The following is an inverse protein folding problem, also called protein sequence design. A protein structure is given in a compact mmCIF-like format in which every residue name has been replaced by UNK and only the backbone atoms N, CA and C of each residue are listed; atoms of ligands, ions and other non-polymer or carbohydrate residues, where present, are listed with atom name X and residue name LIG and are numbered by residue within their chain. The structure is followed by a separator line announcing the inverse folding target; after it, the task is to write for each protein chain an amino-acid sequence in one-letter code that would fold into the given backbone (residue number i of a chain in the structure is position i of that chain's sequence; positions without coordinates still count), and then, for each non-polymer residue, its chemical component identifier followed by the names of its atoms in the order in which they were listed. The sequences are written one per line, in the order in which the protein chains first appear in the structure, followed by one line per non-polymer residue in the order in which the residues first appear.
data_IF_589400281170
#
_entry.id   IF_589400281170
#
_cell.length_a   1.000
_cell.length_b   1.000
_cell.length_c   1.000
_cell.angle_alpha   90.00
_cell.angle_beta   90.00
_cell.angle_gamma   90.00
#
_symmetry.space_group_name_H-M   'P 1'
#
loop_
_entity.id
_entity.type
_entity.pdbx_description
1 polymer ?
#
# COMPACT_ATOMS: atom_id res chain seq x y z
N UNK A 1 -7.28 7.62 -27.71
CA UNK A 1 -7.25 8.97 -26.64
C UNK A 1 -5.96 9.56 -27.72
N UNK A 2 -5.63 10.29 -28.25
CA UNK A 2 -4.24 10.42 -28.48
C UNK A 2 -3.01 10.86 -27.48
N UNK A 3 -1.68 10.67 -28.04
CA UNK A 3 -0.59 10.88 -26.84
C UNK A 3 -0.36 12.63 -26.52
N UNK A 4 -0.97 13.73 -27.56
CA UNK A 4 -0.72 14.92 -27.30
C UNK A 4 -2.11 15.31 -25.97
N UNK A 5 -3.41 14.45 -25.99
CA UNK A 5 -4.39 14.59 -25.36
C UNK A 5 -3.69 14.04 -23.97
N UNK A 6 -3.35 12.59 -23.89
CA UNK A 6 -3.15 12.21 -22.68
C UNK A 6 -1.89 13.18 -21.95
N UNK A 7 -1.14 13.81 -23.15
CA UNK A 7 0.08 15.08 -22.13
C UNK A 7 -0.70 16.21 -21.55
N UNK A 8 -1.84 16.72 -22.15
CA UNK A 8 -2.73 17.70 -21.65
C UNK A 8 -2.85 17.10 -20.35
N UNK A 9 -3.79 15.80 -20.25
CA UNK A 9 -4.57 15.61 -18.99
C UNK A 9 -3.30 15.43 -17.95
N UNK A 10 -2.35 14.66 -18.01
CA UNK A 10 -1.55 14.48 -17.24
C UNK A 10 -1.07 15.81 -16.71
N UNK A 11 -0.47 16.43 -17.38
CA UNK A 11 -0.05 18.15 -17.02
C UNK A 11 -1.02 19.18 -16.37
N UNK A 12 -2.11 18.73 -16.49
CA UNK A 12 -3.57 19.24 -15.87
C UNK A 12 -3.84 18.82 -14.56
N UNK A 13 -2.92 17.59 -14.18
CA UNK A 13 -3.58 16.89 -12.47
C UNK A 13 -4.49 16.02 -13.05
N UNK A 14 -4.95 15.64 -13.84
CA UNK A 14 -6.56 14.80 -14.18
C UNK A 14 -6.07 13.30 -14.19
N UNK A 15 -6.70 12.48 -13.25
CA UNK A 15 -6.76 10.89 -13.76
C UNK A 15 -7.70 10.74 -14.77
N UNK A 16 -6.96 9.95 -15.80
CA UNK A 16 -7.31 9.58 -17.20
C UNK A 16 -8.97 8.79 -16.68
N UNK A 17 -9.99 8.59 -17.80
CA UNK A 17 -10.90 7.84 -17.94
C UNK A 17 -10.75 6.35 -18.15
N UNK A 18 -11.48 5.40 -17.47
CA UNK A 18 -11.30 3.89 -18.00
C UNK A 18 -11.42 3.69 -18.68
N UNK A 19 -11.81 4.55 -19.89
CA UNK A 19 -12.12 3.71 -21.60
C UNK A 19 -10.51 4.09 -21.91
N UNK A 20 -9.70 4.85 -22.02
CA UNK A 20 -8.62 5.10 -22.06
C UNK A 20 -7.60 3.94 -21.41
N UNK A 21 -7.72 3.71 -20.20
CA UNK A 21 -6.33 2.34 -19.60
C UNK A 21 -6.75 0.70 -20.67
N UNK A 22 -7.83 1.03 -21.59
CA UNK A 22 -8.25 -0.44 -22.45
C UNK A 22 -7.54 -0.44 -23.19
N UNK A 23 -6.79 0.92 -24.02
CA UNK A 23 -5.99 0.87 -25.25
C UNK A 23 -4.31 0.58 -24.65
N UNK A 24 -4.27 0.76 -23.38
CA UNK A 24 -3.30 0.87 -22.90
C UNK A 24 -2.93 -0.45 -21.76
N UNK A 25 -3.27 -1.51 -22.38
CA UNK A 25 -3.02 -2.88 -21.12
C UNK A 25 -1.62 -2.78 -20.11
N UNK A 26 -1.84 -3.45 -19.57
CA UNK A 26 -0.55 -3.87 -18.39
C UNK A 26 -0.08 -5.20 -19.38
N UNK A 27 1.77 -4.91 -19.67
CA UNK A 27 2.19 -6.26 -19.60
C UNK A 27 1.92 -7.65 -18.66
N UNK A 28 1.98 -8.55 -19.27
CA UNK A 28 1.46 -9.54 -17.92
C UNK A 28 3.11 -9.86 -17.11
N UNK A 29 2.75 -9.85 -16.12
CA UNK A 29 3.80 -9.76 -14.47
C UNK A 29 4.16 -12.03 -15.16
N UNK A 30 5.38 -11.86 -14.51
CA UNK A 30 6.10 -13.13 -14.52
C UNK A 30 5.95 -14.11 -13.33
N UNK A 31 5.04 -14.83 -13.57
CA UNK A 31 4.61 -15.93 -12.22
C UNK A 31 5.14 -17.11 -12.62
N UNK A 32 5.62 -17.71 -11.74
CA UNK A 32 5.98 -18.91 -11.59
C UNK A 32 4.94 -20.33 -11.55
N UNK A 33 4.53 -20.94 -12.24
CA UNK A 33 3.43 -22.42 -12.13
C UNK A 33 2.37 -21.04 -11.59
N UNK A 34 1.57 -20.54 -12.11
CA UNK A 34 0.22 -19.61 -12.08
C UNK A 34 -0.54 -20.40 -11.47
N UNK A 35 -1.15 -20.26 -10.14
CA UNK A 35 -2.12 -20.81 -9.68
C UNK A 35 -3.45 -20.14 -10.02
N UNK A 36 -3.19 -19.15 -10.31
CA UNK A 36 -4.26 -18.39 -10.85
C UNK A 36 -5.30 -17.16 -9.29
N UNK A 37 -4.31 -17.63 -8.17
CA UNK A 37 -5.00 -16.72 -7.06
C UNK A 37 -4.44 -15.42 -7.24
N UNK A 38 -5.02 -14.41 -6.91
CA UNK A 38 -4.63 -12.56 -7.02
C UNK A 38 -4.89 -12.28 -5.57
N UNK A 39 -4.01 -11.77 -5.41
CA UNK A 39 -4.18 -11.45 -3.72
C UNK A 39 -4.13 -9.39 -3.75
N UNK A 40 -4.77 -9.33 -2.86
CA UNK A 40 -4.45 -7.56 -2.44
C UNK A 40 -3.84 -7.74 -1.65
N UNK A 41 -2.56 -6.60 -1.51
CA UNK A 41 -1.65 -6.29 -0.39
C UNK A 41 -2.57 -4.70 -0.16
N UNK A 42 -3.21 -4.67 1.25
CA UNK A 42 -3.27 -3.50 1.55
C UNK A 42 -2.57 -2.72 2.52
N UNK A 43 -2.07 -1.58 1.50
CA UNK A 43 -1.30 -0.30 2.48
C UNK A 43 -2.23 0.63 2.63
N UNK A 44 -3.37 1.00 2.91
CA UNK A 44 -4.30 1.80 3.09
C UNK A 44 -4.16 1.95 4.66
N UNK A 45 -3.76 0.68 5.17
CA UNK A 45 -3.68 0.73 6.88
C UNK A 45 -2.39 0.56 7.13
N UNK A 46 -1.38 0.16 6.63
CA UNK A 46 0.18 0.02 6.15
C UNK A 46 1.09 0.30 5.41
N UNK A 47 1.36 1.09 5.49
CA UNK A 47 2.80 0.84 3.88
C UNK A 47 4.32 0.81 4.88
N UNK A 48 4.90 0.26 4.00
CA UNK A 48 6.08 -0.26 3.90
C UNK A 48 7.02 -0.80 3.08
N UNK A 49 8.21 -0.40 2.87
CA UNK A 49 9.06 -0.84 1.76
C UNK A 49 9.60 -2.13 1.62
N UNK A 50 8.85 -2.99 3.08
CA UNK A 50 8.65 -4.45 2.61
C UNK A 50 7.41 -4.67 1.44
N UNK A 51 6.32 -3.85 2.16
CA UNK A 51 5.29 -4.14 1.06
C UNK A 51 5.14 -3.81 -0.20
N UNK A 52 6.33 -2.64 -0.78
CA UNK A 52 5.81 -1.91 -1.67
C UNK A 52 6.90 -3.02 -2.50
N UNK A 53 8.08 -3.14 -2.58
CA UNK A 53 9.12 -3.56 -3.39
C UNK A 53 9.39 -5.07 -2.80
N UNK A 54 9.38 -5.54 -1.81
CA UNK A 54 10.42 -6.91 -1.63
C UNK A 54 9.11 -7.87 -1.43
N UNK A 55 7.69 -8.25 -1.14
CA UNK A 55 6.89 -8.97 -1.22
C UNK A 55 6.28 -9.31 -2.26
N UNK A 56 5.67 -8.23 -3.74
CA UNK A 56 5.90 -9.17 -4.80
C UNK A 56 6.13 -9.96 -5.45
N UNK A 57 7.69 -9.66 -5.66
CA UNK A 57 8.37 -10.71 -6.33
C UNK A 57 8.27 -11.67 -5.55
N UNK A 58 8.40 -12.02 -4.44
CA UNK A 58 8.26 -13.32 -3.29
C UNK A 58 6.90 -14.09 -3.91
N UNK A 59 6.10 -13.74 -3.92
CA UNK A 59 4.95 -14.25 -4.13
C UNK A 59 4.41 -14.53 -5.44
N UNK A 60 5.23 -13.53 -6.76
CA UNK A 60 5.09 -14.17 -8.10
C UNK A 60 5.89 -15.23 -8.33
N UNK A 61 7.03 -15.56 -7.60
CA UNK A 61 8.00 -16.80 -7.89
C UNK A 61 7.31 -17.87 -7.16
N UNK A 62 5.98 -18.15 -6.49
CA UNK A 62 5.45 -18.85 -5.42
C UNK A 62 4.14 -19.57 -6.86
N UNK A 63 3.70 -18.36 -7.78
CA UNK A 63 2.37 -19.07 -8.47
C UNK A 63 1.69 -18.02 -8.39
N UNK A 64 1.71 -17.02 -6.94
CA UNK A 64 0.40 -16.24 -7.07
C UNK A 64 1.09 -14.76 -7.60
N UNK A 65 -0.23 -14.25 -7.90
CA UNK A 65 -0.34 -12.70 -8.43
C UNK A 65 -0.68 -12.11 -7.41
N UNK A 66 -0.01 -10.98 -7.58
CA UNK A 66 -0.12 -10.05 -6.28
C UNK A 66 -0.08 -8.58 -7.04
N UNK A 67 -0.77 -7.35 -6.18
CA UNK A 67 -0.71 -5.82 -6.45
C UNK A 67 -0.54 -5.43 -4.92
N UNK A 68 0.05 -4.17 -4.90
CA UNK A 68 -0.04 -3.36 -3.71
C UNK A 68 -1.29 -2.33 -3.65
N UNK A 69 -2.02 -2.05 -2.87
CA UNK A 69 -3.03 -1.19 -3.19
C UNK A 69 -2.79 -0.03 -1.82
N UNK A 70 -2.68 1.25 -1.73
CA UNK A 70 -3.21 2.39 -1.27
C UNK A 70 -4.47 2.63 -0.94
N UNK A 71 -5.52 2.48 -2.01
CA UNK A 71 -7.11 2.66 -1.95
C UNK A 71 -7.93 1.59 -0.95
N UNK A 72 -8.53 1.92 -0.26
CA UNK A 72 -9.43 1.38 1.04
C UNK A 72 -9.96 0.31 0.26
N UNK A 73 -10.13 -0.67 1.18
CA UNK A 73 -10.65 -2.07 0.72
C UNK A 73 -12.16 -2.05 0.02
N UNK A 74 -13.12 -1.09 0.29
CA UNK A 74 -14.33 -1.00 -0.08
C UNK A 74 -14.44 -0.54 -0.88
N UNK A 75 -13.35 -0.08 -2.17
CA UNK A 75 -13.40 0.54 -3.49
C UNK A 75 -12.62 -0.58 -4.34
N UNK A 76 -12.34 -1.96 -3.76
CA UNK A 76 -11.77 -2.60 -4.48
C UNK A 76 -12.15 -4.25 -4.38
N UNK A 77 -12.75 -4.60 -3.67
CA UNK A 77 -13.59 -5.63 -3.27
C UNK A 77 -14.42 -5.75 -3.88
N UNK A 78 -14.93 -4.92 -4.86
CA UNK A 78 -15.68 -5.46 -6.09
C UNK A 78 -15.60 -5.35 -7.55
N UNK A 79 -15.54 -6.26 -8.02
CA UNK A 79 -14.40 -6.77 -9.40
C UNK A 79 -15.43 -5.70 -10.56
N UNK A 80 -14.49 -5.02 -11.09
CA UNK A 80 -14.84 -3.77 -12.04
C UNK A 80 -15.04 -2.04 -11.70
N UNK A 81 -14.91 -2.11 -10.66
CA UNK A 81 -15.34 -1.28 -9.73
C UNK A 81 -13.77 -0.44 -10.42
N UNK A 82 -13.66 1.02 -10.07
CA UNK A 82 -12.53 1.79 -10.73
C UNK A 82 -11.41 1.95 -9.17
N UNK A 83 -10.38 1.91 -10.24
CA UNK A 83 -9.21 1.91 -9.19
C UNK A 83 -8.52 2.56 -10.01
N UNK A 84 -7.57 3.88 -9.13
CA UNK A 84 -6.57 4.57 -9.94
C UNK A 84 -5.17 3.65 -10.01
N UNK A 85 -4.94 3.63 -11.39
CA UNK A 85 -3.49 2.98 -11.70
C UNK A 85 -2.47 3.64 -13.02
N UNK A 86 -1.07 3.50 -12.75
CA UNK A 86 -0.05 4.31 -13.87
C UNK A 86 -0.73 3.22 -14.99
N UNK A 87 -0.69 3.73 -16.34
CA UNK A 87 -1.24 3.27 -17.89
C UNK A 87 0.76 3.02 -18.96
N UNK A 88 0.96 2.51 -19.28
CA UNK A 88 2.02 2.28 -20.33
C UNK A 88 2.01 2.79 -21.40
N UNK A 89 1.88 4.64 -21.09
CA UNK A 89 1.12 5.09 -23.21
C UNK A 89 2.77 4.90 -24.37
N UNK A 90 4.20 5.14 -22.99
CA UNK A 90 5.23 4.83 -23.58
C UNK A 90 6.06 6.41 -24.08
N UNK A 91 7.22 6.26 -24.60
CA UNK A 91 8.31 5.24 -23.46
C UNK A 91 8.77 5.89 -22.11
N UNK A 92 7.86 6.86 -21.39
CA UNK A 92 8.42 7.12 -20.36
C UNK A 92 7.02 7.79 -19.56
N UNK A 93 6.10 7.91 -20.64
CA UNK A 93 4.87 8.05 -20.21
C UNK A 93 3.84 7.53 -19.74
N UNK A 94 3.65 7.01 -17.84
CA UNK A 94 2.55 6.81 -17.43
C UNK A 94 1.83 7.19 -16.41
N UNK A 95 1.10 7.82 -17.63
CA UNK A 95 0.02 8.83 -16.86
C UNK A 95 -1.07 7.86 -15.75
N UNK A 96 -1.57 8.55 -14.68
CA UNK A 96 -2.77 8.21 -13.53
C UNK A 96 -4.00 8.13 -14.37
N UNK A 97 -4.70 6.80 -14.42
CA UNK A 97 -6.10 6.15 -14.98
C UNK A 97 -6.69 5.63 -13.91
N UNK A 98 -8.33 5.67 -14.25
CA UNK A 98 -9.15 4.89 -14.02
C UNK A 98 -8.83 3.36 -14.53
N UNK A 99 -9.28 2.30 -13.83
CA UNK A 99 -8.79 0.86 -14.27
C UNK A 99 -10.26 0.00 -13.34
N UNK A 100 -11.02 -1.06 -14.14
CA UNK A 100 -11.74 -1.85 -13.26
C UNK A 100 -10.55 -2.79 -13.00
N UNK A 101 -10.82 -2.92 -11.18
CA UNK A 101 -10.75 -3.44 -10.05
C UNK A 101 -10.44 -5.01 -10.66
N UNK A 102 -9.46 -6.25 -10.70
CA UNK A 102 -9.65 -7.71 -10.98
C UNK A 102 -10.57 -8.30 -9.77
N UNK A 103 -10.74 -9.32 -10.36
CA UNK A 103 -11.18 -10.62 -9.62
C UNK A 103 -10.15 -10.66 -8.38
N UNK A 104 -10.40 -10.46 -6.99
CA UNK A 104 -9.55 -10.52 -5.80
C UNK A 104 -10.09 -12.12 -5.26
N UNK A 105 -9.02 -13.24 -4.63
CA UNK A 105 -8.92 -14.25 -3.79
C UNK A 105 -8.60 -13.86 -2.61
N UNK A 106 -7.25 -13.18 -2.34
CA UNK A 106 -7.20 -12.96 -0.68
C UNK A 106 -6.78 -11.91 -0.67
N UNK A 107 -7.39 -11.07 0.30
CA UNK A 107 -6.74 -10.01 1.08
C UNK A 107 -6.13 -10.00 2.27
N UNK A 108 -4.87 -9.58 1.98
CA UNK A 108 -3.46 -9.26 3.21
C UNK A 108 -3.31 -8.26 3.44
N UNK A 109 -3.49 -7.86 5.10
CA UNK A 109 -3.99 -6.48 5.89
C UNK A 109 -2.81 -6.19 7.07
N UNK A 110 -2.58 -5.45 7.43
CA UNK A 110 -1.69 -5.22 8.58
C UNK A 110 -2.70 -4.23 9.29
N UNK A 111 -2.78 -4.45 10.31
CA UNK A 111 -3.29 -2.97 11.31
C UNK A 111 -2.36 -2.90 12.46
N UNK A 112 -1.80 -1.56 13.02
CA UNK A 112 -1.21 -0.96 13.54
C UNK A 112 -2.09 0.28 14.81
N UNK A 113 -2.10 0.01 15.54
CA UNK A 113 -2.78 1.66 16.59
C UNK A 113 -2.97 2.46 16.18
N UNK A 114 -1.31 3.08 15.48
CA UNK A 114 -0.92 4.34 15.00
C UNK A 114 -1.46 4.40 13.88
N UNK A 115 -1.72 3.53 13.12
CA UNK A 115 -2.25 3.51 11.78
C UNK A 115 -3.76 4.22 11.56
N UNK A 116 -4.19 4.47 10.33
CA UNK A 116 -5.38 4.83 9.67
C UNK A 116 -6.27 3.61 10.40
N UNK A 117 -7.93 3.63 10.41
CA UNK A 117 -8.81 3.01 11.06
C UNK A 117 -9.22 2.02 9.88
N UNK A 118 -9.70 1.02 9.67
CA UNK A 118 -10.66 0.43 8.98
C UNK A 118 -12.33 1.31 9.23
N UNK A 119 -12.68 1.82 8.40
CA UNK A 119 -13.94 2.70 8.07
C UNK A 119 -15.14 1.63 8.31
N UNK A 120 -16.27 1.96 8.57
CA UNK A 120 -17.50 1.15 8.64
C UNK A 120 -17.58 0.47 7.17
N UNK A 121 -17.78 1.24 5.99
CA UNK A 121 -17.54 0.59 4.85
C UNK A 121 -16.65 -0.62 4.21
N UNK A 122 -15.33 -0.35 4.76
CA UNK A 122 -14.45 -1.66 4.65
C UNK A 122 -14.91 -2.68 5.45
N UNK A 123 -14.92 -2.69 6.64
CA UNK A 123 -15.42 -3.59 7.37
C UNK A 123 -16.86 -4.05 6.35
N UNK A 124 -18.13 -3.77 6.36
CA UNK A 124 -18.85 -4.28 5.74
C UNK A 124 -18.41 -4.71 4.10
N UNK A 125 -17.70 -4.27 3.65
CA UNK A 125 -17.31 -5.07 2.23
C UNK A 125 -16.33 -6.21 2.37
N UNK A 126 -15.20 -6.25 3.50
CA UNK A 126 -14.73 -7.06 3.88
C UNK A 126 -15.47 -8.32 4.20
N UNK A 127 -16.85 -7.78 4.71
CA UNK A 127 -17.19 -9.13 5.48
C UNK A 127 -18.53 -9.90 4.48
N UNK A 128 -18.55 -9.28 3.22
CA UNK A 128 -19.31 -9.30 2.28
C UNK A 128 -17.88 -10.44 0.76
N UNK A 129 -17.46 -10.03 1.34
CA UNK A 129 -16.11 -10.58 0.47
C UNK A 129 -15.83 -11.94 1.15
N UNK A 130 -15.42 -11.95 2.13
CA UNK A 130 -15.46 -13.52 3.21
C UNK A 130 -16.35 -14.13 3.02
N UNK A 131 -17.63 -13.76 3.11
CA UNK A 131 -18.97 -14.42 3.29
C UNK A 131 -18.86 -15.45 1.70
N UNK A 132 -18.66 -14.85 0.83
CA UNK A 132 -18.85 -14.98 -0.68
C UNK A 132 -17.60 -16.40 -1.39
N UNK A 133 -16.73 -16.12 -0.32
CA UNK A 133 -15.45 -17.29 -0.63
C UNK A 133 -14.34 -16.60 -0.57
N UNK A 134 -14.16 -15.57 -0.35
CA UNK A 134 -12.81 -14.52 0.17
C UNK A 134 -11.69 -15.18 1.00
N UNK A 135 -10.40 -14.85 0.83
CA UNK A 135 -9.64 -15.27 1.98
C UNK A 135 -9.39 -13.95 1.92
N UNK A 136 -9.12 -14.23 4.20
CA UNK A 136 -8.73 -13.08 4.81
C UNK A 136 -7.72 -13.08 5.24
N UNK A 137 -6.52 -12.88 5.28
CA UNK A 137 -5.23 -12.47 6.06
C UNK A 137 -5.04 -11.09 6.95
N UNK A 138 -5.26 -11.75 8.29
CA UNK A 138 -4.83 -10.25 9.17
C UNK A 138 -3.82 -10.38 10.01
N UNK A 139 -2.39 -9.16 9.93
CA UNK A 139 -1.48 -9.47 10.55
C UNK A 139 -2.35 -8.53 11.79
N UNK A 140 -1.80 -8.70 13.13
CA UNK A 140 -2.44 -8.03 14.21
C UNK A 140 -0.49 -6.79 14.37
N UNK A 141 -1.01 -6.20 15.65
CA UNK A 141 1.10 -6.02 16.08
C UNK A 141 0.84 -5.81 18.02
N UNK A 142 1.88 -5.56 18.34
CA UNK A 142 1.69 -4.71 19.21
C UNK A 142 0.26 -3.93 20.12
N UNK A 143 -0.06 -3.81 21.10
CA UNK A 143 -1.42 -3.49 21.60
C UNK A 143 -0.94 -3.18 23.17
N UNK A 144 -1.26 -1.70 23.44
CA UNK A 144 -1.41 -1.51 25.06
C UNK A 144 -2.41 -1.55 25.82
N UNK A 145 -2.71 -1.64 27.09
CA UNK A 145 -3.96 -1.86 27.74
C UNK A 145 -4.86 -0.45 27.27
N UNK A 146 -4.74 0.56 27.01
CA UNK A 146 -5.61 1.52 26.72
C UNK A 146 -6.24 1.46 25.58
N UNK A 147 -5.61 1.14 24.81
CA UNK A 147 -5.85 1.03 23.32
C UNK A 147 -5.79 -0.51 22.66
N UNK A 148 -6.25 -1.42 23.08
CA UNK A 148 -6.60 -2.62 22.71
C UNK A 148 -8.25 -2.54 22.50
N UNK A 149 -9.22 -1.84 23.41
CA UNK A 149 -10.87 -1.69 22.85
C UNK A 149 -10.82 -1.02 21.75
N UNK A 150 -10.20 0.09 21.22
CA UNK A 150 -10.69 1.14 20.46
C UNK A 150 -10.27 1.14 19.22
N UNK A 151 -9.30 0.22 19.08
CA UNK A 151 -8.82 -0.61 17.51
C UNK A 151 -9.46 -1.31 16.89
N UNK A 152 -9.81 -0.51 15.66
CA UNK A 152 -10.10 -1.15 14.58
C UNK A 152 -10.28 -2.40 14.08
N UNK A 153 -8.86 -2.87 14.39
CA UNK A 153 -9.07 -4.17 13.48
C UNK A 153 -9.01 -4.83 14.75
N UNK A 154 -9.43 -4.62 16.22
CA UNK A 154 -9.71 -5.86 16.95
C UNK A 154 -10.93 -5.32 17.01
N UNK A 155 -12.19 -4.14 17.01
CA UNK A 155 -13.35 -4.28 16.20
C UNK A 155 -13.48 -5.35 15.38
N UNK A 156 -13.03 -5.27 14.33
CA UNK A 156 -12.77 -6.41 13.01
C UNK A 156 -13.10 -7.72 13.80
N UNK A 157 -11.86 -8.23 14.24
CA UNK A 157 -11.84 -9.08 14.91
C UNK A 157 -12.96 -10.05 15.84
N UNK A 158 -13.34 -8.82 16.44
CA UNK A 158 -14.17 -9.29 17.64
C UNK A 158 -15.79 -9.83 17.17
N UNK A 159 -16.00 -9.45 16.01
CA UNK A 159 -17.16 -10.39 14.90
C UNK A 159 -16.62 -11.88 14.90
N UNK A 160 -15.10 -12.34 14.99
CA UNK A 160 -15.63 -13.56 14.53
C UNK A 160 -14.86 -13.94 15.81
N UNK A 161 -14.81 -13.87 16.97
CA UNK A 161 -14.34 -13.97 18.12
C UNK A 161 -13.20 -14.45 18.58
N UNK A 162 -12.07 -13.21 18.13
CA UNK A 162 -10.81 -12.94 17.85
C UNK A 162 -10.60 -11.85 18.39
N UNK A 163 -9.55 -11.37 19.02
CA UNK A 163 -9.15 -10.28 19.66
C UNK A 163 -7.23 -10.29 19.78
N UNK A 164 -6.57 -9.08 19.94
CA UNK A 164 -5.21 -9.15 20.58
C UNK A 164 -5.53 -8.50 21.16
N UNK A 165 -4.65 -9.30 22.16
CA UNK A 165 -4.39 -8.83 23.65
C UNK A 165 -3.22 -7.92 24.13
N UNK A 166 -3.22 -7.15 25.01
CA UNK A 166 -1.91 -6.61 26.04
C UNK A 166 -1.45 -8.01 26.11
N UNK A 167 -0.15 -8.22 26.13
CA UNK A 167 0.70 -9.34 26.60
C UNK A 167 1.54 -9.94 25.51
N UNK A 168 2.55 -10.61 26.00
CA UNK A 168 3.56 -11.46 25.05
C UNK A 168 3.49 -13.11 25.12
N UNK A 169 3.49 -13.74 24.17
CA UNK A 169 3.71 -15.28 23.92
C UNK A 169 5.23 -15.08 23.44
N UNK A 170 5.70 -16.56 24.54
CA UNK A 170 6.88 -16.82 23.53
C UNK A 170 7.53 -17.96 23.15
N UNK A 171 7.56 -17.64 21.82
CA UNK A 171 7.98 -19.21 20.68
C UNK A 171 9.21 -18.85 20.10
N UNK A 172 9.84 -20.05 19.66
CA UNK A 172 11.03 -20.00 19.55
C UNK A 172 11.96 -19.16 19.66
N UNK A 173 12.16 -18.35 21.09
CA UNK A 173 13.00 -17.69 21.69
C UNK A 173 12.48 -15.91 21.93
N UNK A 174 11.65 -15.83 20.70
CA UNK A 174 10.79 -14.53 20.23
C UNK A 174 9.73 -14.28 21.18
N UNK A 175 9.40 -13.00 21.18
CA UNK A 175 7.97 -12.55 22.13
C UNK A 175 7.41 -11.82 21.07
N UNK A 176 6.03 -12.91 20.87
CA UNK A 176 5.15 -12.06 19.84
C UNK A 176 3.75 -11.92 20.69
N UNK A 177 2.91 -10.71 20.52
CA UNK A 177 1.97 -10.22 20.93
C UNK A 177 0.68 -11.47 20.80
N UNK A 178 0.32 -11.67 22.00
CA UNK A 178 -0.91 -12.19 22.76
C UNK A 178 -2.00 -11.82 22.24
N UNK A 179 -2.91 -13.14 21.25
CA UNK A 179 -3.69 -13.43 20.83
C UNK A 179 -5.22 -14.13 21.77
N UNK A 180 -6.23 -13.54 21.55
CA UNK A 180 -7.30 -14.32 21.79
C UNK A 180 -8.07 -15.09 20.63
N UNK A 181 -8.64 -16.07 20.57
CA UNK A 181 -9.98 -16.49 19.66
C UNK A 181 -10.87 -17.55 20.91
N UNK A 182 -12.09 -17.84 20.23
CA UNK A 182 -13.00 -18.89 19.96
C UNK A 182 -12.65 -19.96 19.74
N UNK A 183 -13.12 -21.13 20.40
CA UNK A 183 -13.47 -22.57 19.93
C UNK A 183 -13.92 -22.83 18.40
N UNK A 184 -14.28 -21.52 17.85
CA UNK A 184 -14.18 -22.20 16.51
C UNK A 184 -13.37 -21.84 15.86
N UNK A 185 -11.69 -21.72 15.90
CA UNK A 185 -10.78 -21.09 15.07
C UNK A 185 -9.85 -22.14 15.45
N UNK A 186 -9.17 -22.75 14.25
CA UNK A 186 -8.23 -23.55 14.43
C UNK A 186 -6.66 -23.13 14.91
N UNK A 187 -6.13 -23.44 15.76
CA UNK A 187 -4.67 -22.58 16.29
C UNK A 187 -4.05 -23.37 16.02
N UNK A 188 -2.69 -23.13 14.93
CA UNK A 188 -2.25 -23.22 14.16
C UNK A 188 -0.53 -23.49 14.58
N UNK A 189 -0.47 -22.60 14.91
CA UNK A 189 1.00 -21.91 15.89
C UNK A 189 0.63 -21.28 17.64
N UNK A 190 1.23 -22.10 18.11
CA UNK A 190 0.96 -21.62 19.64
C UNK A 190 1.84 -20.55 20.22
N UNK A 191 2.35 -20.25 21.05
CA UNK A 191 2.94 -19.73 22.16
C UNK A 191 3.04 -20.62 23.48
N UNK A 192 3.88 -20.42 24.13
CA UNK A 192 4.35 -21.11 25.51
C UNK A 192 3.43 -21.06 26.24
N UNK A 193 2.36 -20.42 26.79
CA UNK A 193 1.43 -20.25 27.63
C UNK A 193 -0.12 -20.87 26.81
N UNK A 194 0.20 -21.56 25.44
CA UNK A 194 -1.05 -22.15 24.49
C UNK A 194 -1.97 -21.06 23.81
N UNK A 195 -1.49 -19.64 24.08
CA UNK A 195 -2.20 -19.09 23.18
C UNK A 195 -1.55 -18.93 21.76
N UNK A 196 -3.06 -18.50 21.06
CA UNK A 196 -2.24 -18.42 19.40
C UNK A 196 -1.17 -17.33 18.86
N UNK A 197 -0.62 -17.59 18.17
CA UNK A 197 0.65 -16.70 16.97
C UNK A 197 0.12 -17.18 15.97
N UNK A 198 -0.27 -17.78 15.27
CA UNK A 198 -1.13 -18.42 14.10
C UNK A 198 -2.57 -19.19 14.31
N UNK A 199 -3.68 -18.31 14.21
CA UNK A 199 -4.89 -19.23 14.33
C UNK A 199 -6.21 -18.87 12.77
N UNK A 200 -6.52 -20.06 12.36
CA UNK A 200 -7.87 -19.81 11.02
C UNK A 200 -8.53 -20.43 11.41
N UNK A 201 -9.92 -19.75 10.71
CA UNK A 201 -11.31 -20.43 10.24
C UNK A 201 -11.63 -20.26 9.18
N UNK A 202 -12.96 -21.02 9.25
CA UNK A 202 -13.98 -20.80 7.99
C UNK A 202 -15.19 -19.87 8.37
N UNK A 203 -15.29 -19.02 7.43
CA UNK A 203 -16.61 -17.71 7.35
C UNK A 203 -17.45 -17.98 6.39
N UNK A 204 -18.47 -18.74 6.56
CA UNK A 204 -19.52 -19.29 5.59
C UNK A 204 -18.43 -19.93 4.31
N UNK A 205 -18.51 -19.46 2.86
CA UNK A 205 -17.53 -19.79 1.92
C UNK A 205 -16.29 -19.41 2.25
N UNK A 206 -15.94 -18.26 2.82
CA UNK A 206 -14.59 -17.79 2.70
C UNK A 206 -13.74 -18.09 4.16
N UNK A 207 -12.51 -18.10 4.43
CA UNK A 207 -11.57 -18.20 5.25
C UNK A 207 -10.91 -17.08 5.61
N UNK A 208 -10.72 -17.24 7.14
CA UNK A 208 -9.65 -16.00 7.81
C UNK A 208 -8.88 -16.43 8.45
N UNK A 209 -7.29 -15.76 8.31
CA UNK A 209 -6.54 -15.92 8.70
C UNK A 209 -5.92 -14.85 9.74
N UNK A 210 -6.00 -15.11 10.90
CA UNK A 210 -4.89 -14.52 12.10
C UNK A 210 -3.86 -14.50 12.47
N UNK A 211 -2.22 -13.24 11.76
CA UNK A 211 -1.40 -13.89 12.34
C UNK A 211 -1.22 -12.62 13.61
N UNK A 212 -0.79 -12.71 14.80
CA UNK A 212 -0.43 -12.19 15.85
C UNK A 212 0.70 -10.71 15.46
N UNK A 213 1.31 -10.87 14.53
CA UNK A 213 2.36 -9.96 13.60
C UNK A 213 2.70 -10.18 12.33
N UNK A 214 2.73 -9.75 11.57
CA UNK A 214 3.39 -9.83 10.13
C UNK A 214 4.61 -9.96 10.26
N UNK A 215 5.68 -10.25 11.33
CA UNK A 215 6.69 -11.07 11.55
C UNK A 215 6.89 -12.00 10.91
N UNK A 216 5.70 -13.09 10.90
CA UNK A 216 5.63 -14.34 10.66
C UNK A 216 5.97 -14.65 9.17
N UNK A 217 6.05 -13.51 8.71
CA UNK A 217 6.08 -13.29 7.07
C UNK A 217 6.96 -12.60 6.43
N UNK A 218 7.65 -11.43 7.52
CA UNK A 218 8.90 -10.82 6.92
C UNK A 218 10.05 -10.92 7.00
N UNK A 219 10.63 -10.97 5.85
CA UNK A 219 11.91 -11.44 6.06
C UNK A 219 13.22 -10.72 6.11
N UNK A 220 14.04 -10.98 6.28
CA UNK A 220 15.50 -10.15 6.52
C UNK A 220 16.35 -10.26 4.60
N UNK A 221 16.66 -9.45 3.73
CA UNK A 221 16.49 -9.78 2.27
C UNK A 221 17.60 -10.29 2.26
N UNK A 222 18.89 -10.30 3.23
CA UNK A 222 20.24 -10.65 3.29
C UNK A 222 20.16 -12.23 3.61
N UNK A 223 19.45 -12.73 4.32
CA UNK A 223 19.43 -14.65 4.46
C UNK A 223 18.25 -14.86 3.77
N UNK A 224 18.93 -15.58 2.86
CA UNK A 224 18.39 -16.28 1.57
C UNK A 224 17.44 -17.25 2.33
N UNK A 225 17.83 -17.99 3.62
CA UNK A 225 16.85 -18.70 3.75
C UNK A 225 15.87 -18.55 4.55
N UNK A 226 15.89 -17.43 5.05
CA UNK A 226 14.53 -16.77 5.67
C UNK A 226 13.83 -16.13 4.84
N UNK A 227 14.07 -15.84 3.87
CA UNK A 227 13.41 -15.32 2.46
C UNK A 227 12.65 -16.29 1.95
N UNK A 228 13.27 -17.52 2.01
CA UNK A 228 12.19 -19.03 0.96
C UNK A 228 11.37 -19.40 2.51
N UNK A 229 12.04 -19.48 3.58
CA UNK A 229 11.12 -20.02 4.69
C UNK A 229 10.10 -19.24 4.98
N UNK A 230 9.98 -18.12 4.89
CA UNK A 230 8.79 -16.86 5.28
C UNK A 230 8.01 -17.10 4.25
N UNK A 231 8.58 -16.49 2.87
CA UNK A 231 7.74 -16.66 1.61
C UNK A 231 6.94 -18.18 1.11
N UNK A 232 7.65 -19.06 1.80
CA UNK A 232 6.78 -20.64 1.58
C UNK A 232 5.60 -20.23 2.18
N UNK A 233 6.21 -20.14 3.72
CA UNK A 233 4.83 -20.11 5.08
C UNK A 233 3.66 -19.38 4.43
N UNK A 234 3.84 -18.37 3.73
CA UNK A 234 2.77 -17.13 3.27
C UNK A 234 2.36 -17.66 1.94
N UNK A 235 3.43 -18.06 1.15
CA UNK A 235 2.27 -18.81 -0.25
C UNK A 235 1.20 -20.05 0.37
N UNK A 236 1.75 -20.87 1.60
CA UNK A 236 0.69 -21.86 1.92
C UNK A 236 -0.51 -21.60 2.45
N UNK A 237 -0.26 -20.42 3.40
CA UNK A 237 -1.24 -19.87 3.78
C UNK A 237 -2.31 -18.77 3.12
N UNK A 238 -1.44 -18.11 2.18
CA UNK A 238 -2.24 -17.56 0.77
C UNK A 238 -3.22 -18.56 -0.48
N UNK A 239 -2.82 -19.94 -0.31
CA UNK A 239 -3.49 -20.82 -1.06
C UNK A 239 -4.51 -21.67 -0.14
N UNK A 240 -4.05 -21.63 1.37
CA UNK A 240 -5.11 -22.26 2.17
C UNK A 240 -6.16 -20.70 2.26
N UNK A 241 -6.44 -19.45 2.55
CA UNK A 241 -7.43 -18.74 3.00
C UNK A 241 -8.12 -18.83 1.74
N UNK A 242 -7.43 -18.66 0.33
CA UNK A 242 -7.83 -18.93 -1.45
C UNK A 242 -8.86 -19.69 -1.49
N UNK A 243 -9.20 -21.13 -1.21
CA UNK A 243 -9.74 -22.13 -1.52
C UNK A 243 -11.39 -21.96 -0.95
N UNK A 244 -11.68 -21.08 -0.42
CA UNK A 244 -13.04 -20.87 -1.11
C UNK A 244 -13.27 -20.15 -1.93
N UNK A 245 -12.64 -19.80 -3.28
CA UNK A 245 -12.63 -19.09 -3.88
C UNK A 245 -12.30 -19.74 -5.13
N UNK A 246 -12.88 -19.40 -6.53
CA UNK A 246 -12.39 -19.81 -7.58
C UNK A 246 -11.27 -19.19 -8.16
N UNK A 247 -10.21 -19.99 -8.40
CA UNK A 247 -8.94 -18.96 -9.20
C UNK A 247 -9.44 -17.91 -10.42
N UNK A 248 -8.95 -16.63 -10.27
CA UNK A 248 -8.94 -15.48 -11.11
C UNK A 248 -8.57 -16.22 -12.68
N UNK A 249 -9.79 -16.00 -13.78
CA UNK A 249 -9.22 -16.06 -14.78
C UNK A 249 -8.50 -15.51 -16.17
N UNK A 250 -7.39 -15.41 -16.90
CA UNK A 250 -7.20 -14.69 -18.34
C UNK A 250 -5.87 -14.52 -17.56
N UNK A 251 -4.51 -14.10 -18.56
CA UNK A 251 -3.23 -14.06 -18.43
C UNK A 251 -3.38 -12.29 -16.85
N UNK A 252 -2.42 -12.85 -16.39
CA UNK A 252 -1.60 -12.37 -15.21
C UNK A 252 -1.41 -10.95 -15.71
N UNK A 253 -2.39 -10.03 -16.06
CA UNK A 253 -2.22 -8.30 -15.79
C UNK A 253 -2.59 -7.88 -14.36
N UNK A 254 -1.84 -7.66 -14.10
CA UNK A 254 -1.74 -6.66 -12.79
C UNK A 254 -1.36 -5.40 -12.73
N UNK A 255 -2.22 -4.85 -12.19
CA UNK A 255 -1.23 -3.22 -11.89
C UNK A 255 0.06 -3.50 -10.82
N UNK A 256 1.15 -3.47 -11.07
CA UNK A 256 2.48 -3.53 -10.45
C UNK A 256 3.26 -2.62 -10.14
N UNK A 257 4.02 -2.21 -8.84
CA UNK A 257 4.36 -1.54 -8.72
C UNK A 257 5.37 -1.00 -9.54
N UNK A 258 5.46 0.19 -10.75
CA UNK A 258 6.80 0.29 -11.09
C UNK A 258 8.22 0.64 -10.27
N UNK A 259 9.50 1.28 -10.61
CA UNK A 259 9.88 1.64 -10.37
C UNK A 259 9.23 3.04 -8.58
N UNK A 260 8.37 2.51 -8.56
CA UNK A 260 7.14 3.67 -7.67
C UNK A 260 6.99 2.80 -6.12
N UNK A 261 5.99 3.76 -5.82
CA UNK A 261 5.52 2.87 -4.42
C UNK A 261 4.04 2.46 -4.24
N UNK A 262 3.57 1.60 -5.19
CA UNK A 262 2.49 0.47 -5.76
C UNK A 262 1.80 0.47 -6.86
N UNK A 263 0.75 -0.20 -7.21
CA UNK A 263 0.28 -0.81 -7.98
C UNK A 263 -0.98 -0.10 -8.43
N UNK A 264 -1.81 -0.07 -7.13
CA UNK A 264 -2.76 1.08 -7.66
C UNK A 264 -3.01 1.76 -6.32
N UNK A 265 -3.24 3.23 -6.30
CA UNK A 265 -3.21 4.39 -5.85
C UNK A 265 -4.63 4.55 -5.48
N UNK A 266 -4.31 5.57 -4.76
CA UNK A 266 -5.82 5.67 -3.66
C UNK A 266 -6.78 6.39 -4.48
N UNK A 267 -8.10 6.43 -3.93
CA UNK A 267 -9.05 6.49 -4.49
C UNK A 267 -9.89 8.17 -4.30
N UNK A 268 -9.21 9.26 -3.23
CA UNK A 268 -9.18 10.11 -3.56
C UNK A 268 -8.59 11.06 -4.21
N UNK A 269 -8.50 12.55 -3.97
CA UNK A 269 -7.55 13.34 -4.61
C UNK A 269 -8.30 15.06 -3.83
N UNK A 270 -6.84 15.59 -4.01
CA UNK A 270 -7.17 16.71 -3.41
C UNK A 270 -6.00 17.92 -4.23
N UNK A 271 -6.79 19.18 -4.73
CA UNK A 271 -5.40 19.35 -6.09
C UNK A 271 -5.21 20.89 -5.35
N UNK A 272 -4.05 21.43 -5.16
CA UNK A 272 -3.45 22.33 -4.51
C UNK A 272 -2.95 23.01 -5.64
N UNK A 273 -2.29 24.83 -5.20
CA UNK A 273 -1.67 25.30 -6.51
C UNK A 273 -0.47 24.35 -6.65
N UNK A 274 0.08 23.93 -7.99
CA UNK A 274 0.97 23.30 -7.88
C UNK A 274 1.45 21.50 -7.58
N UNK A 275 0.22 21.15 -7.01
CA UNK A 275 0.53 19.83 -6.54
C UNK A 275 -0.95 18.83 -6.40
N UNK A 276 -0.51 17.66 -6.44
CA UNK A 276 -1.74 16.61 -6.86
C UNK A 276 -1.57 15.82 -5.94
N UNK A 277 -2.28 15.51 -4.71
CA UNK A 277 -2.08 14.40 -3.95
C UNK A 277 -3.12 13.70 -3.78
N UNK A 278 -2.66 12.35 -3.48
CA UNK A 278 -3.54 11.14 -3.66
C UNK A 278 -3.90 10.55 -2.15
N UNK A 279 -5.18 10.43 -1.42
CA UNK A 279 -5.01 9.71 -0.02
C UNK A 279 -6.11 8.90 0.05
N UNK A 280 -6.41 8.32 0.90
CA UNK A 280 -7.27 7.23 0.94
C UNK A 280 -8.42 7.92 1.78
N UNK A 281 -9.52 7.21 1.99
CA UNK A 281 -11.04 7.98 2.85
C UNK A 281 -10.75 7.54 3.63
N UNK A 282 -9.64 6.80 4.69
CA UNK A 282 -9.81 6.44 5.76
C UNK A 282 -8.56 7.12 6.51
N UNK A 283 -8.08 8.27 5.88
CA UNK A 283 -6.94 9.20 6.18
C UNK A 283 -7.60 10.38 7.24
N UNK A 284 -6.76 10.54 8.28
CA UNK A 284 -7.33 11.35 9.22
C UNK A 284 -7.58 12.87 8.65
N UNK A 285 -8.36 13.73 9.40
CA UNK A 285 -8.55 15.08 8.91
C UNK A 285 -7.60 15.95 9.72
N UNK A 286 -6.65 15.54 10.68
CA UNK A 286 -5.14 16.37 10.92
C UNK A 286 -4.55 16.28 9.90
N UNK A 287 -4.31 15.04 9.22
CA UNK A 287 -3.82 15.17 8.16
C UNK A 287 -3.82 15.73 6.58
N UNK A 288 -5.11 15.93 6.55
CA UNK A 288 -6.01 16.56 5.65
C UNK A 288 -5.55 18.32 5.72
N UNK A 289 -5.60 18.03 7.20
CA UNK A 289 -5.95 19.86 7.54
C UNK A 289 -4.38 19.96 7.33
N UNK A 290 -3.29 19.28 7.59
CA UNK A 290 -1.72 19.55 7.50
C UNK A 290 -1.57 19.78 5.90
N UNK A 291 -2.13 18.70 5.51
CA UNK A 291 -1.80 18.98 3.38
C UNK A 291 -2.50 20.32 2.95
N UNK A 292 -3.54 20.60 2.78
CA UNK A 292 -4.57 21.95 2.96
C UNK A 292 -3.76 23.23 3.27
N UNK A 293 -3.31 23.74 4.57
CA UNK A 293 -2.94 24.26 5.19
C UNK A 293 -1.16 25.11 4.88
N UNK A 294 -0.54 23.09 5.31
CA UNK A 294 1.08 23.78 5.61
C UNK A 294 1.41 23.36 4.11
N UNK A 295 1.57 22.16 3.46
CA UNK A 295 1.82 21.87 1.92
C UNK A 295 1.87 23.34 1.07
N UNK A 296 0.91 24.27 0.93
CA UNK A 296 1.14 25.16 -0.01
C UNK A 296 2.30 26.21 1.03
N UNK A 297 2.06 26.72 1.54
CA UNK A 297 3.12 26.94 2.48
C UNK A 297 4.51 26.85 2.95
N UNK A 298 4.52 25.19 2.84
CA UNK A 298 6.22 25.14 2.47
C UNK A 298 6.50 24.92 1.40
N UNK A 299 5.68 24.56 0.18
CA UNK A 299 6.07 24.77 -0.87
C UNK A 299 6.39 26.93 -1.23
N UNK A 300 5.97 28.32 -0.46
CA UNK A 300 6.11 28.82 -1.05
C UNK A 300 7.38 29.31 -0.52
N UNK A 301 7.97 29.09 0.82
CA UNK A 301 8.87 29.22 1.69
C UNK A 301 10.03 28.37 0.67
N UNK A 302 10.23 27.26 0.16
CA UNK A 302 11.33 26.17 -0.46
C UNK A 302 11.45 27.41 -1.48
N UNK A 303 10.34 27.80 -2.08
CA UNK A 303 10.34 28.83 -3.58
C UNK A 303 11.22 30.17 -3.18
N UNK A 304 11.34 30.44 -1.98
CA UNK A 304 11.57 31.81 -1.14
C UNK A 304 12.89 31.79 -1.15
N UNK A 305 13.40 30.39 -0.47
CA UNK A 305 14.75 29.84 0.06
C UNK A 305 15.22 29.87 -1.30
N UNK A 306 14.55 28.62 -2.56
CA UNK A 306 15.44 28.67 -3.66
C UNK A 306 14.52 28.75 -4.74
N UNK A 307 15.20 29.63 -5.06
CA UNK A 307 14.52 30.28 -6.34
C UNK A 307 14.46 29.70 -7.71
N UNK A 308 13.39 28.88 -8.09
CA UNK A 308 13.66 27.87 -8.67
C UNK A 308 12.45 28.48 -9.88
N UNK A 309 12.23 27.78 -11.59
CA UNK A 309 10.85 28.10 -12.01
C UNK A 309 10.05 27.04 -11.69
N UNK A 310 8.94 27.15 -11.40
CA UNK A 310 7.50 26.19 -11.41
C UNK A 310 7.31 25.29 -12.51
N UNK A 311 7.42 24.26 -12.40
CA UNK A 311 6.94 23.31 -13.78
C UNK A 311 5.37 23.48 -14.32
N UNK A 312 5.95 23.15 -15.46
CA UNK A 312 4.06 23.06 -16.11
C UNK A 312 3.21 22.09 -15.32
N UNK A 313 3.83 20.99 -14.98
CA UNK A 313 2.94 19.68 -14.24
C UNK A 313 2.69 20.11 -13.12
N UNK A 314 2.17 19.62 -12.30
CA UNK A 314 1.59 19.70 -10.88
C UNK A 314 2.48 18.71 -10.38
N UNK A 315 3.26 18.68 -8.86
CA UNK A 315 3.52 17.98 -8.68
C UNK A 315 2.75 16.51 -8.20
N UNK A 316 2.84 14.86 -8.42
CA UNK A 316 1.94 13.91 -7.76
C UNK A 316 2.45 13.34 -6.71
N UNK A 317 1.69 13.65 -5.51
CA UNK A 317 2.00 13.06 -4.20
C UNK A 317 0.82 12.26 -3.79
N UNK A 318 1.89 11.02 -3.30
CA UNK A 318 1.01 9.86 -2.61
C UNK A 318 1.24 9.69 -1.36
N UNK A 319 0.21 10.56 -0.51
CA UNK A 319 -0.16 10.61 0.78
C UNK A 319 -0.49 9.01 1.16
N UNK A 320 0.50 8.26 1.93
CA UNK A 320 0.52 6.61 2.52
C UNK A 320 0.45 6.49 4.57
N UNK A 321 -0.11 5.89 4.76
CA UNK A 321 -0.30 5.52 5.92
C UNK A 321 0.98 4.29 6.49
N UNK A 322 1.90 4.64 7.73
CA UNK A 322 2.54 4.11 8.16
C UNK A 322 4.16 4.92 8.42
N UNK A 323 5.24 4.08 8.83
CA UNK A 323 6.24 4.79 9.09
C UNK A 323 7.49 4.29 8.72
N UNK A 324 7.85 5.31 7.29
CA UNK A 324 8.74 4.52 6.53
C UNK A 324 10.00 5.40 5.61
N UNK A 325 9.23 7.29 5.71
CA UNK A 325 9.40 7.76 5.32
C UNK A 325 9.20 8.53 4.22
N UNK A 326 10.40 9.12 2.89
CA UNK A 326 9.70 9.47 1.64
C UNK A 326 10.16 8.49 0.82
N UNK A 327 9.77 8.79 -0.89
CA UNK A 327 10.33 8.19 -1.83
C UNK A 327 9.94 9.02 -2.87
N UNK A 328 10.73 9.02 -4.12
CA UNK A 328 10.95 9.45 -5.06
C UNK A 328 11.11 9.55 -6.39
N UNK A 329 10.31 8.91 -7.51
CA UNK A 329 10.26 8.65 -9.03
C UNK A 329 10.03 9.65 -9.71
N UNK A 330 11.73 9.62 -10.27
CA UNK A 330 12.26 10.65 -11.53
C UNK A 330 12.37 10.12 -13.33
N UNK A 331 12.22 8.73 -13.01
CA UNK A 331 12.85 7.50 -14.16
C UNK A 331 11.37 7.78 -15.32
N UNK A 332 10.48 8.00 -14.55
CA UNK A 332 9.45 8.29 -15.80
C UNK A 332 8.51 9.59 -15.34
N UNK A 333 7.59 9.66 -16.30
CA UNK A 333 6.64 10.97 -16.25
C UNK A 333 4.97 10.03 -15.87
N UNK A 334 3.68 11.28 -15.26
CA UNK A 334 4.26 12.23 -14.33
C UNK A 334 5.48 11.79 -13.11
N UNK A 335 6.23 12.50 -12.96
CA UNK A 335 6.82 12.36 -11.68
C UNK A 335 5.86 11.92 -10.35
N UNK A 336 6.22 10.71 -9.61
CA UNK A 336 5.47 10.85 -8.21
C UNK A 336 6.32 10.98 -6.76
N UNK A 337 6.00 11.77 -5.66
CA UNK A 337 6.63 11.55 -4.90
C UNK A 337 5.56 10.71 -3.75
N UNK A 338 6.15 10.31 -2.69
CA UNK A 338 5.11 9.87 -1.81
C UNK A 338 5.78 9.78 0.00
N UNK A 339 4.73 10.35 1.02
CA UNK A 339 5.14 10.25 2.24
C UNK A 339 4.15 9.02 3.01
N UNK A 340 5.15 8.11 3.83
CA UNK A 340 4.85 7.25 4.58
C UNK A 340 4.76 7.70 5.83
N UNK A 341 3.98 8.40 6.36
CA UNK A 341 3.84 8.73 8.23
C UNK A 341 2.77 9.10 8.71
N UNK A 342 2.21 9.08 9.68
CA UNK A 342 0.95 8.99 10.48
C UNK A 342 0.81 10.34 10.98
N UNK A 343 1.76 11.01 11.34
CA UNK A 343 2.13 12.17 11.90
C UNK A 343 1.98 13.69 10.71
N UNK A 344 1.56 14.72 11.48
CA UNK A 344 1.68 15.84 10.89
C UNK A 344 2.97 16.41 10.70
N UNK A 345 3.84 16.57 11.28
CA UNK A 345 5.40 16.95 11.56
C UNK A 345 6.22 15.88 10.78
N UNK A 346 5.76 14.29 10.82
CA UNK A 346 6.72 13.09 9.60
C UNK A 346 6.15 13.68 8.37
N UNK A 347 4.73 13.96 7.87
CA UNK A 347 4.17 14.45 6.58
C UNK A 347 5.07 16.12 5.99
N UNK A 348 5.19 16.88 7.05
CA UNK A 348 5.81 18.18 6.67
C UNK A 348 7.09 17.91 6.19
N UNK A 349 7.72 16.93 7.31
CA UNK A 349 9.55 16.81 7.26
C UNK A 349 9.44 16.07 5.63
N UNK A 350 8.83 15.61 5.16
CA UNK A 350 9.04 14.46 4.39
C UNK A 350 8.79 15.16 2.83
N UNK A 351 7.42 15.83 3.04
CA UNK A 351 7.18 16.67 1.55
C UNK A 351 8.17 17.94 1.55
N UNK A 352 8.49 18.27 2.59
CA UNK A 352 9.29 19.42 2.35
C UNK A 352 10.56 18.98 1.72
N UNK A 353 11.46 18.06 1.81
CA UNK A 353 12.38 16.51 0.93
C UNK A 353 11.45 16.46 -0.13
N UNK A 354 10.60 15.87 -0.05
CA UNK A 354 10.17 15.82 -1.51
C UNK A 354 10.14 16.63 -2.58
N UNK A 355 9.20 17.82 -1.84
CA UNK A 355 9.19 18.92 -3.07
C UNK A 355 10.79 19.43 -3.84
N UNK A 356 11.66 19.07 -2.67
CA UNK A 356 12.96 19.95 -3.08
C UNK A 356 13.64 18.73 -4.22
N UNK A 357 12.97 17.56 -4.26
CA UNK A 357 13.82 16.53 -5.67
C UNK A 357 13.08 16.95 -6.90
N UNK A 358 11.78 17.71 -6.57
CA UNK A 358 11.22 18.49 -7.67
C UNK A 358 12.07 19.57 -8.56
N UNK A 359 12.01 20.40 -7.53
CA UNK A 359 12.66 21.86 -7.86
C UNK A 359 13.85 21.93 -8.76
N UNK A 360 14.32 22.65 -9.95
CA UNK A 360 15.44 22.95 -10.84
C UNK A 360 16.57 23.02 -9.78
N UNK A 361 17.52 23.47 -10.17
CA UNK A 361 18.40 23.93 -9.15
C UNK A 361 18.77 25.41 -9.50
N UNK A 362 18.81 26.11 -8.75
CA UNK A 362 19.47 27.63 -8.80
C UNK A 362 19.70 28.45 -10.09
N UNK A 363 19.47 29.26 -10.18
CA UNK A 363 19.77 29.71 -11.66
C UNK A 363 20.71 30.52 -11.41
N UNK A 364 22.08 29.87 -12.06
CA UNK A 364 23.55 30.00 -12.12
C UNK A 364 24.53 30.02 -11.37
N UNK A 365 23.73 28.67 -10.09
CA UNK A 365 24.95 28.15 -9.77
C UNK A 365 24.67 26.81 -9.40
N UNK A 366 25.36 25.99 -10.20
CA UNK A 366 25.40 24.54 -10.35
C UNK A 366 25.77 24.00 -8.66
N UNK A 367 25.24 23.17 -7.99
CA UNK A 367 25.53 23.23 -6.47
C UNK A 367 26.76 21.84 -6.87
N UNK A 368 28.21 22.25 -6.17
CA UNK A 368 28.90 21.43 -6.21
C UNK A 368 28.95 20.20 -6.04
N UNK A 369 28.96 19.62 -7.42
CA UNK A 369 28.39 18.26 -7.76
C UNK A 369 29.33 16.62 -7.38
N UNK A 370 28.16 15.87 -6.34
CA UNK A 370 28.94 14.69 -6.03
C UNK A 370 27.63 13.43 -6.89
N UNK A 371 26.93 13.93 -7.36
CA UNK A 371 25.65 13.03 -8.01
C UNK A 371 25.19 12.98 -9.28
N UNK A 372 25.94 13.58 -10.47
CA UNK A 372 25.61 13.16 -11.74
C UNK A 372 24.87 13.94 -12.35
N UNK A 373 24.03 15.36 -11.67
CA UNK A 373 23.42 16.69 -12.49
C UNK A 373 22.10 16.22 -11.98
N UNK A 374 21.25 15.27 -11.65
CA UNK A 374 20.41 15.64 -10.98
C UNK A 374 20.15 16.86 -9.77
N UNK A 375 20.19 17.51 -10.46
CA UNK A 375 20.31 19.07 -9.38
C UNK A 375 18.63 18.95 -8.05
N UNK A 376 18.01 17.67 -8.94
CA UNK A 376 16.76 18.01 -7.07
C UNK A 376 17.52 17.03 -6.10
N UNK A 377 18.10 16.15 -6.13
CA UNK A 377 18.42 15.40 -5.38
C UNK A 377 19.82 15.80 -4.54
N UNK A 378 20.09 17.38 -4.46
CA UNK A 378 21.31 18.27 -4.05
C UNK A 378 20.46 19.35 -3.08
N UNK A 379 19.21 19.37 -3.40
CA UNK A 379 18.17 20.00 -2.72
C UNK A 379 17.56 19.42 -1.74
N UNK A 380 17.05 18.39 -1.72
CA UNK A 380 16.47 17.41 -0.67
C UNK A 380 17.79 17.15 0.05
N UNK A 381 19.14 17.25 0.16
CA UNK A 381 19.66 17.26 0.98
C UNK A 381 19.98 17.97 2.17
N UNK A 382 19.67 19.25 1.81
CA UNK A 382 19.32 20.33 2.40
C UNK A 382 17.80 20.77 3.81
#
# INVERSE_FOLDING_TARGET
MTPETIKKWWKSGRTLPVEVAAQYPFEPIQVANDTGVNVLVDMSHRCDFFLLWNLGEQLHQRGIRSAGSHATLDTLLTPGSPCRVRIPVAPKIHPFAWWPTPKWNVVLSEGDVLNPAYIPEELQELKKFLYAGGGVILSGNWVKEDSSENWSLNQLLSEYGAKLLPGEELYQGHRWPAVNVTNDWEIVLKGATGKPIYARRTCGRGRLVLFASSELFRFDQEDKNDVSEKSDFLADTILWAAAGSTPAAGEPRMPTPMWGGGGIYQESEERLDGIVCYYSKNQTDELLITLREDFPAITADLYDWFPSPKPEEPMYLVLCSGGGGGWAVNIYLPKETGTISTSPEGIRSIFGHEQAHTMPGPCGAVANHPFGGNQGEEHAGW
#
